data_IF_606210024445
#
_entry.id   IF_606210024445
#
_cell.length_a   1.000
_cell.length_b   1.000
_cell.length_c   1.000
_cell.angle_alpha   90.00
_cell.angle_beta   90.00
_cell.angle_gamma   90.00
#
_symmetry.space_group_name_H-M   'P 1'
#
loop_
_entity.id
_entity.type
_entity.pdbx_description
1 polymer ?
#
# COMPACT_ATOMS: atom_id res chain seq x y z
N UNK A 1 15.80 31.86 62.43
CA UNK A 1 17.16 32.11 63.65
C UNK A 1 17.84 31.16 62.68
N UNK A 2 18.25 32.74 61.63
CA UNK A 2 19.80 33.43 62.43
C UNK A 2 21.15 32.80 62.05
N UNK A 3 21.39 33.45 60.92
CA UNK A 3 22.47 34.00 61.11
C UNK A 3 23.92 32.92 60.75
N UNK A 4 25.00 33.19 60.41
CA UNK A 4 26.43 34.02 59.66
C UNK A 4 26.98 33.92 58.43
N UNK A 5 27.40 34.29 57.48
CA UNK A 5 28.39 35.57 57.91
C UNK A 5 29.69 34.70 57.27
N UNK A 6 30.38 35.13 56.18
CA UNK A 6 31.98 35.72 56.57
C UNK A 6 32.21 36.07 55.02
N UNK A 7 32.96 37.38 55.25
CA UNK A 7 33.39 38.39 54.24
C UNK A 7 34.52 38.14 54.43
N UNK A 8 35.25 38.43 53.59
CA UNK A 8 37.14 38.87 53.51
C UNK A 8 36.99 40.25 52.41
N UNK A 9 37.54 40.98 52.85
CA UNK A 9 38.10 42.17 52.25
C UNK A 9 39.72 42.60 52.00
N UNK A 10 39.90 42.89 51.20
CA UNK A 10 41.44 43.21 51.00
C UNK A 10 41.52 44.61 50.34
N UNK A 11 41.33 45.68 50.98
CA UNK A 11 42.06 46.87 50.23
C UNK A 11 41.92 47.38 48.91
N UNK A 12 41.80 48.87 49.08
CA UNK A 12 41.92 49.58 47.80
C UNK A 12 43.21 50.23 47.80
N UNK A 13 44.56 50.35 46.98
CA UNK A 13 45.23 51.71 46.34
C UNK A 13 44.82 52.30 45.47
N UNK A 14 44.73 53.49 45.51
CA UNK A 14 44.84 54.73 44.23
C UNK A 14 45.73 54.91 43.91
N UNK A 15 45.43 55.35 42.49
CA UNK A 15 46.43 56.09 41.64
C UNK A 15 45.85 56.34 40.70
N UNK A 16 45.91 57.91 40.31
CA UNK A 16 45.50 58.59 39.55
C UNK A 16 46.42 58.12 38.62
N UNK A 17 45.17 58.23 37.39
CA UNK A 17 46.64 58.85 35.81
C UNK A 17 46.10 58.13 34.73
N UNK A 18 45.67 59.31 33.21
CA UNK A 18 45.58 58.69 31.87
C UNK A 18 44.26 57.95 31.68
N UNK A 19 43.66 58.37 31.00
CA UNK A 19 42.41 57.95 29.93
C UNK A 19 43.48 57.24 28.76
N UNK A 20 43.60 56.39 29.01
CA UNK A 20 44.02 55.77 27.60
C UNK A 20 42.82 55.28 26.37
N UNK A 21 42.56 55.26 25.46
CA UNK A 21 41.45 54.59 24.46
C UNK A 21 41.42 53.51 24.81
N UNK A 22 40.17 52.62 25.02
CA UNK A 22 40.11 51.48 25.71
C UNK A 22 40.21 50.82 23.98
N UNK A 23 41.14 49.89 23.63
CA UNK A 23 41.22 49.33 22.59
C UNK A 23 39.85 48.13 22.76
N UNK A 24 39.02 48.31 22.16
CA UNK A 24 38.35 47.12 21.59
C UNK A 24 38.79 46.02 21.75
N UNK A 25 38.77 44.94 22.94
CA UNK A 25 39.35 43.69 22.83
C UNK A 25 38.40 42.78 22.54
N UNK A 26 39.02 42.07 21.39
CA UNK A 26 38.13 41.18 20.09
C UNK A 26 37.61 40.44 21.26
N UNK A 27 36.57 40.27 21.45
CA UNK A 27 36.38 38.92 22.35
C UNK A 27 36.20 37.72 21.73
N UNK A 28 36.53 36.94 21.84
CA UNK A 28 36.56 35.87 21.01
C UNK A 28 35.14 35.56 20.81
N UNK A 29 34.45 35.43 19.51
CA UNK A 29 33.13 35.07 19.14
C UNK A 29 32.49 33.71 20.28
N UNK A 30 31.76 33.84 21.34
CA UNK A 30 30.94 32.69 21.48
C UNK A 30 30.83 31.31 20.33
N UNK A 31 31.01 29.84 20.53
CA UNK A 31 31.03 29.33 19.47
C UNK A 31 29.34 29.50 19.16
N UNK A 32 29.05 30.25 18.06
CA UNK A 32 27.62 29.80 18.03
C UNK A 32 26.50 28.63 18.09
N UNK A 33 25.80 28.77 18.85
CA UNK A 33 25.02 27.34 19.29
C UNK A 33 24.78 26.78 18.28
N UNK A 34 24.61 24.93 18.54
CA UNK A 34 24.34 24.24 17.43
C UNK A 34 23.22 24.47 17.51
N UNK A 35 23.04 25.25 15.74
CA UNK A 35 21.68 25.33 14.81
C UNK A 35 21.18 23.35 14.59
N UNK A 36 21.07 23.13 15.23
CA UNK A 36 20.43 21.81 14.79
C UNK A 36 20.69 20.95 16.33
N UNK A 37 19.16 20.87 16.94
CA UNK A 37 18.87 19.66 18.10
C UNK A 37 19.21 18.03 17.85
N UNK A 38 19.94 17.05 18.31
CA UNK A 38 19.74 15.73 18.33
C UNK A 38 18.23 15.64 19.10
N UNK A 39 17.56 14.37 17.98
CA UNK A 39 16.41 13.43 18.20
C UNK A 39 17.22 11.94 18.77
N UNK A 40 16.53 11.72 19.44
CA UNK A 40 16.98 10.30 20.58
C UNK A 40 15.66 9.41 20.88
N UNK A 41 15.82 8.66 20.68
CA UNK A 41 14.23 7.06 21.22
C UNK A 41 13.02 7.74 20.74
N UNK A 42 13.09 8.02 18.92
CA UNK A 42 11.87 8.65 18.57
C UNK A 42 11.38 7.15 18.47
N UNK A 43 10.02 6.93 18.44
CA UNK A 43 8.96 5.81 18.21
C UNK A 43 8.05 6.57 17.03
N UNK A 44 8.33 5.57 15.85
CA UNK A 44 7.44 5.45 14.72
C UNK A 44 6.25 4.50 15.18
N UNK A 45 5.09 5.04 15.01
CA UNK A 45 3.63 4.11 15.08
C UNK A 45 2.57 3.69 13.73
N UNK A 46 2.54 3.52 13.18
CA UNK A 46 1.93 2.95 11.75
C UNK A 46 1.19 1.62 11.45
N UNK A 47 -0.06 1.66 11.66
CA UNK A 47 -0.73 0.83 11.08
C UNK A 47 -0.68 0.72 9.24
N UNK A 48 -0.22 1.55 8.01
CA UNK A 48 -0.45 1.45 7.12
C UNK A 48 -2.24 2.26 6.57
N UNK A 49 -2.78 1.15 6.18
CA UNK A 49 -3.92 1.09 6.30
C UNK A 49 -4.91 0.44 6.79
N UNK A 50 -6.68 0.47 7.18
CA UNK A 50 -7.24 -0.48 7.48
C UNK A 50 -7.63 -1.81 6.93
N UNK A 51 -7.01 -1.98 5.57
CA UNK A 51 -7.25 -2.99 4.46
C UNK A 51 -5.95 -3.89 5.42
N UNK A 52 -4.61 -3.66 5.88
CA UNK A 52 -3.86 -4.66 6.33
C UNK A 52 -3.88 -4.97 7.65
N UNK A 53 -5.55 -4.48 8.47
CA UNK A 53 -5.91 -5.10 9.78
C UNK A 53 -7.51 -5.72 9.50
N UNK A 54 -7.80 -6.23 8.10
CA UNK A 54 -8.80 -6.38 7.64
C UNK A 54 -8.98 -8.07 7.72
N UNK A 55 -9.86 -8.92 7.61
CA UNK A 55 -10.11 -10.23 7.18
C UNK A 55 -10.19 -10.08 5.23
N UNK A 56 -9.01 -11.32 5.00
CA UNK A 56 -9.47 -11.65 3.32
C UNK A 56 -10.25 -12.35 3.21
N UNK A 57 -10.64 -12.24 1.68
CA UNK A 57 -11.26 -12.61 0.70
C UNK A 57 -11.51 -14.35 1.19
N UNK A 58 -10.00 -15.02 1.02
CA UNK A 58 -10.08 -16.24 1.14
C UNK A 58 -11.05 -16.75 2.54
N UNK A 59 -11.15 -18.41 2.67
CA UNK A 59 -11.50 -18.49 4.24
C UNK A 59 -10.46 -18.66 4.65
N UNK A 60 -11.09 -17.88 6.26
CA UNK A 60 -10.16 -18.55 7.25
C UNK A 60 -9.14 -17.36 7.04
N UNK A 61 -8.86 -16.45 6.35
CA UNK A 61 -7.51 -15.76 6.30
C UNK A 61 -7.55 -13.95 6.36
N UNK A 62 -6.54 -13.17 6.83
CA UNK A 62 -6.57 -12.18 7.50
C UNK A 62 -5.68 -11.16 7.16
N UNK A 63 -5.50 -10.95 7.30
CA UNK A 63 -4.49 -9.51 6.83
C UNK A 63 -3.77 -8.81 7.89
N UNK A 64 -2.39 -8.79 8.35
CA UNK A 64 -1.86 -7.88 9.08
C UNK A 64 -0.42 -8.43 9.35
N UNK A 65 0.12 -7.45 10.36
CA UNK A 65 1.87 -7.69 10.89
C UNK A 65 2.57 -8.34 11.14
N UNK A 66 3.31 -8.77 11.00
CA UNK A 66 4.13 -9.59 11.94
C UNK A 66 5.72 -8.75 12.28
N UNK A 67 6.15 -8.91 13.61
CA UNK A 67 7.99 -7.91 13.74
C UNK A 67 8.61 -9.06 13.15
N UNK A 68 9.91 -8.57 12.41
CA UNK A 68 10.73 -9.03 11.76
C UNK A 68 10.46 -10.10 10.68
N UNK A 69 11.58 -10.35 9.29
CA UNK A 69 11.72 -11.39 8.86
C UNK A 69 10.74 -12.66 9.17
N UNK A 70 9.70 -12.77 8.23
CA UNK A 70 9.17 -14.59 8.38
C UNK A 70 9.80 -15.00 7.11
N UNK A 71 10.24 -16.66 7.49
CA UNK A 71 10.47 -17.01 6.49
C UNK A 71 10.20 -17.76 5.27
N UNK A 72 11.20 -17.51 4.52
CA UNK A 72 10.42 -17.85 3.18
C UNK A 72 9.74 -19.33 3.21
N UNK A 73 8.27 -19.48 2.69
CA UNK A 73 7.68 -20.36 2.57
C UNK A 73 7.98 -21.48 1.81
N UNK A 74 8.42 -20.80 0.64
CA UNK A 74 9.01 -21.81 -0.67
C UNK A 74 8.04 -21.77 -1.70
N UNK A 75 6.64 -21.28 -1.31
CA UNK A 75 5.88 -21.14 -2.88
C UNK A 75 4.28 -20.12 -2.47
N UNK A 76 4.54 -19.35 -3.04
CA UNK A 76 3.08 -18.37 -2.99
C UNK A 76 1.29 -19.24 -2.38
N UNK A 77 0.69 -18.54 -1.85
CA UNK A 77 -0.51 -19.21 -1.74
C UNK A 77 -0.06 -20.13 -0.13
N UNK A 78 0.66 -19.94 0.55
CA UNK A 78 1.01 -20.31 1.67
C UNK A 78 0.63 -19.82 2.91
N UNK A 79 -0.37 -20.12 3.67
CA UNK A 79 -0.83 -19.28 4.74
C UNK A 79 0.70 -19.69 5.86
N UNK A 80 1.24 -18.41 6.92
CA UNK A 80 1.84 -18.77 7.80
C UNK A 80 1.75 -19.56 9.44
N UNK A 81 2.54 -20.48 10.16
CA UNK A 81 1.89 -20.85 11.23
C UNK A 81 1.94 -19.82 12.30
N UNK A 82 1.35 -20.08 13.30
CA UNK A 82 1.82 -19.43 14.91
C UNK A 82 3.29 -19.46 15.19
N UNK A 83 3.87 -20.37 14.74
CA UNK A 83 5.01 -20.78 15.69
C UNK A 83 6.24 -19.93 14.45
N UNK A 84 5.65 -19.07 13.29
CA UNK A 84 6.20 -18.27 12.34
C UNK A 84 6.50 -17.15 12.69
N UNK A 85 4.98 -16.13 13.76
CA UNK A 85 4.85 -15.37 13.46
C UNK A 85 5.22 -14.98 15.02
N UNK A 86 5.93 -13.66 14.86
CA UNK A 86 6.27 -12.65 16.02
C UNK A 86 5.46 -11.66 16.16
N UNK A 87 4.97 -11.30 17.01
CA UNK A 87 4.41 -9.91 18.27
C UNK A 87 5.92 -9.09 18.11
N UNK A 88 7.34 -9.23 18.62
CA UNK A 88 8.31 -8.62 18.66
C UNK A 88 9.45 -9.31 18.06
N UNK A 89 10.02 -8.03 17.40
CA UNK A 89 11.45 -8.42 16.56
C UNK A 89 12.19 -7.47 16.83
N UNK A 90 13.50 -7.28 17.72
CA UNK A 90 14.39 -6.21 18.05
C UNK A 90 13.87 -4.77 18.75
N UNK A 91 13.49 -4.14 18.00
CA UNK A 91 12.70 -2.69 17.90
C UNK A 91 11.83 -2.56 17.80
N UNK A 92 10.89 -3.69 16.47
CA UNK A 92 9.52 -3.82 16.19
C UNK A 92 8.55 -4.32 17.01
N UNK A 93 7.45 -3.78 17.49
CA UNK A 93 6.62 -4.49 18.07
C UNK A 93 4.80 -4.21 16.99
N UNK A 94 4.38 -5.49 17.13
CA UNK A 94 3.22 -5.63 16.79
C UNK A 94 2.33 -5.36 17.76
N UNK A 95 1.01 -4.09 17.43
CA UNK A 95 0.30 -3.59 18.84
C UNK A 95 -0.98 -3.42 18.51
N UNK A 96 -2.07 -3.78 18.93
CA UNK A 96 -3.39 -3.95 19.02
C UNK A 96 -4.44 -2.80 19.81
N UNK A 97 -5.21 -1.87 19.48
CA UNK A 97 -6.05 -1.67 20.22
C UNK A 97 -7.27 -1.97 20.98
N UNK A 98 -7.07 -2.11 22.07
CA UNK A 98 -7.96 -3.27 23.32
C UNK A 98 -9.27 -2.59 23.46
N UNK A 99 -9.52 -1.07 22.89
CA UNK A 99 -10.50 -0.42 23.59
C UNK A 99 -10.07 0.94 24.48
N UNK A 100 -8.99 0.58 25.06
CA UNK A 100 -8.44 1.33 25.94
C UNK A 100 -7.17 1.99 25.83
N UNK A 101 -5.92 0.92 25.50
CA UNK A 101 -4.85 1.66 25.43
C UNK A 101 -4.57 0.21 23.84
N UNK A 102 -3.28 1.07 23.56
CA UNK A 102 -2.29 -0.43 22.59
C UNK A 102 -1.55 -1.27 23.46
N UNK A 103 -1.69 -2.50 23.30
CA UNK A 103 -1.34 -3.38 24.18
C UNK A 103 -0.34 -4.46 22.96
N UNK A 104 0.44 -4.95 23.81
CA UNK A 104 1.45 -5.79 22.57
C UNK A 104 -0.04 -7.07 21.83
N UNK A 105 0.29 -7.03 20.78
CA UNK A 105 -0.79 -8.10 19.60
C UNK A 105 -0.70 -9.77 20.23
N UNK A 106 -1.55 -10.38 19.99
CA UNK A 106 -1.12 -11.90 20.55
C UNK A 106 -2.18 -12.45 18.67
N UNK A 107 -1.56 -13.35 18.61
CA UNK A 107 -2.22 -14.24 17.03
C UNK A 107 -3.54 -13.97 17.31
N UNK A 108 -4.30 -14.48 18.26
CA UNK A 108 -5.74 -14.77 18.32
C UNK A 108 -6.45 -13.51 18.08
N UNK A 109 -5.55 -12.49 18.92
CA UNK A 109 -6.18 -11.17 18.68
C UNK A 109 -6.05 -10.27 17.17
N UNK A 110 -5.45 -10.58 16.29
CA UNK A 110 -5.35 -10.72 14.80
C UNK A 110 -6.28 -10.93 14.02
N UNK A 111 -7.48 -11.63 14.77
CA UNK A 111 -8.42 -12.11 14.22
C UNK A 111 -9.75 -11.42 14.60
N UNK A 112 -9.48 -10.37 15.72
CA UNK A 112 -10.56 -10.07 16.38
C UNK A 112 -10.39 -8.74 16.86
N UNK A 113 -11.68 -8.07 16.46
CA UNK A 113 -12.14 -6.32 16.78
C UNK A 113 -11.77 -5.58 18.09
N UNK A 114 -11.13 -4.88 18.24
CA UNK A 114 -10.98 -4.27 19.60
C UNK A 114 -11.60 -5.04 21.14
N UNK A 115 -12.96 -5.33 20.92
CA UNK A 115 -14.12 -5.54 21.61
C UNK A 115 -13.83 -7.03 21.64
N UNK A 116 -12.73 -7.88 20.83
CA UNK A 116 -12.53 -8.97 21.03
C UNK A 116 -13.65 -10.09 20.41
N UNK A 117 -14.50 -9.44 19.36
CA UNK A 117 -15.44 -10.27 18.35
C UNK A 117 -14.60 -10.42 17.40
N UNK A 118 -15.11 -11.63 16.64
CA UNK A 118 -14.50 -12.03 15.02
C UNK A 118 -14.82 -11.12 14.27
N UNK A 119 -13.83 -10.65 13.68
CA UNK A 119 -14.19 -9.75 12.25
C UNK A 119 -14.98 -10.38 11.12
N UNK A 120 -15.72 -9.55 10.68
CA UNK A 120 -16.53 -9.63 9.94
C UNK A 120 -16.35 -10.50 8.24
N UNK A 121 -17.22 -9.95 7.37
CA UNK A 121 -16.95 -10.31 5.84
C UNK A 121 -15.78 -9.39 5.82
N UNK A 122 -14.74 -9.65 4.78
CA UNK A 122 -13.89 -8.33 4.26
C UNK A 122 -14.64 -7.11 3.81
N UNK A 123 -15.89 -7.13 3.74
CA UNK A 123 -16.52 -5.68 3.38
C UNK A 123 -17.20 -5.25 4.55
N UNK A 124 -17.13 -5.67 5.61
CA UNK A 124 -17.75 -5.52 6.91
C UNK A 124 -17.55 -4.27 7.51
N UNK A 125 -16.23 -3.33 6.98
CA UNK A 125 -15.83 -2.28 7.73
C UNK A 125 -15.43 -2.62 9.37
N UNK A 126 -15.20 -3.95 9.61
CA UNK A 126 -14.31 -3.91 10.93
C UNK A 126 -12.99 -4.79 11.05
N UNK A 127 -12.89 -4.29 11.71
CA UNK A 127 -10.79 -4.39 11.63
C UNK A 127 -10.39 -4.71 13.31
N UNK A 128 -9.34 -5.58 13.13
CA UNK A 128 -8.45 -5.63 14.15
C UNK A 128 -8.18 -4.98 14.79
N UNK A 129 -7.54 -3.48 14.32
CA UNK A 129 -7.04 -2.20 14.75
C UNK A 129 -5.28 -2.43 15.52
N UNK A 130 -4.36 -3.75 14.68
CA UNK A 130 -3.23 -3.59 14.96
C UNK A 130 -2.59 -2.92 14.23
N UNK A 131 -1.17 -2.07 14.85
CA UNK A 131 -0.30 -1.58 14.23
C UNK A 131 1.48 -2.55 14.39
N UNK A 132 2.10 -1.04 13.91
CA UNK A 132 3.61 -1.90 14.51
C UNK A 132 4.09 -0.36 14.86
N UNK A 133 4.99 -0.43 15.98
CA UNK A 133 6.11 0.26 16.46
C UNK A 133 7.22 0.02 16.11
N UNK A 134 8.39 0.99 15.65
CA UNK A 134 9.39 0.87 15.67
C UNK A 134 10.12 2.03 16.44
N UNK A 135 10.55 1.16 17.82
CA UNK A 135 11.22 2.65 18.54
C UNK A 135 12.87 2.83 18.22
N UNK A 136 13.33 3.54 19.15
CA UNK A 136 15.45 3.93 19.09
C UNK A 136 15.48 4.63 18.02
N UNK A 137 14.69 5.19 17.56
CA UNK A 137 14.85 6.32 15.97
C UNK A 137 15.44 7.57 16.74
N UNK A 138 17.05 7.60 15.75
CA UNK A 138 17.77 9.13 16.26
C UNK A 138 17.62 9.39 14.87
N UNK A 139 18.42 11.00 15.35
CA UNK A 139 18.04 12.07 13.76
C UNK A 139 18.23 13.15 14.45
N UNK A 140 18.11 14.17 13.91
CA UNK A 140 19.08 15.81 14.08
C UNK A 140 17.56 16.66 13.38
N UNK A 141 17.41 17.52 14.26
CA UNK A 141 16.20 18.79 13.39
C UNK A 141 16.74 19.96 13.35
N UNK A 142 16.74 20.83 12.45
CA UNK A 142 17.41 21.95 12.63
C UNK A 142 16.34 23.14 12.45
N UNK A 143 16.21 23.47 12.88
CA UNK A 143 14.88 24.21 12.57
C UNK A 143 15.44 25.67 11.83
N UNK A 144 16.58 26.16 11.98
CA UNK A 144 17.20 27.34 11.06
C UNK A 144 16.56 27.31 9.87
N UNK A 145 17.27 26.15 9.26
CA UNK A 145 16.78 25.33 8.21
C UNK A 145 15.85 24.45 7.33
N UNK A 146 15.19 24.38 8.79
CA UNK A 146 13.42 23.92 8.54
C UNK A 146 13.82 22.54 8.09
N UNK A 147 14.64 21.48 8.34
CA UNK A 147 15.08 20.64 8.03
C UNK A 147 14.52 19.13 9.11
N UNK A 148 14.68 18.14 9.10
CA UNK A 148 15.23 16.98 10.01
C UNK A 148 15.10 15.85 9.16
N UNK A 149 15.79 14.77 10.03
CA UNK A 149 16.45 13.77 9.24
C UNK A 149 15.68 12.41 11.12
N UNK A 150 14.99 11.47 10.87
CA UNK A 150 15.21 10.54 12.01
C UNK A 150 14.90 9.70 11.14
N UNK A 151 15.86 8.28 11.58
CA UNK A 151 15.99 6.74 11.15
C UNK A 151 16.01 6.08 12.21
N UNK A 152 14.85 4.94 11.77
CA UNK A 152 15.00 3.99 12.48
C UNK A 152 16.13 2.48 12.11
N UNK A 153 16.12 1.35 13.15
CA UNK A 153 16.58 0.27 12.58
C UNK A 153 15.85 -0.91 12.53
N UNK A 154 15.08 -1.53 11.68
CA UNK A 154 14.26 -2.77 11.98
C UNK A 154 13.46 -3.15 10.83
N UNK A 155 12.81 -4.36 10.69
CA UNK A 155 12.10 -5.05 9.70
C UNK A 155 11.14 -5.48 9.93
N UNK A 156 9.55 -5.02 9.15
CA UNK A 156 8.11 -5.30 9.52
C UNK A 156 8.27 -6.80 8.24
N UNK A 157 7.39 -7.68 8.68
CA UNK A 157 6.56 -8.21 7.14
C UNK A 157 5.06 -7.75 7.67
N UNK A 158 4.70 -7.35 6.46
CA UNK A 158 3.20 -7.06 6.03
C UNK A 158 2.46 -8.29 5.44
N UNK A 159 1.65 -9.10 5.74
CA UNK A 159 0.95 -10.42 5.44
C UNK A 159 -0.26 -10.00 4.65
N UNK A 160 -0.72 -10.44 3.53
CA UNK A 160 -1.45 -10.72 3.01
C UNK A 160 -2.40 -12.14 3.22
N UNK A 161 -3.75 -12.43 3.29
CA UNK A 161 -3.95 -13.58 3.31
C UNK A 161 -3.51 -14.61 4.01
N UNK A 162 -2.64 -14.02 5.49
CA UNK A 162 -2.34 -14.76 6.31
C UNK A 162 -1.15 -15.44 5.97
N UNK A 163 -0.33 -14.75 5.12
CA UNK A 163 0.69 -14.89 4.29
C UNK A 163 0.81 -15.64 3.00
N UNK A 164 -0.12 -15.86 2.44
CA UNK A 164 -0.38 -16.49 0.94
C UNK A 164 0.38 -15.51 -0.12
N UNK A 165 0.56 -14.17 0.16
CA UNK A 165 1.50 -12.88 0.04
C UNK A 165 2.25 -12.38 1.28
N UNK A 166 2.98 -11.99 0.80
CA UNK A 166 3.77 -10.98 1.80
C UNK A 166 4.97 -9.84 1.34
N UNK A 167 5.39 -8.73 2.15
CA UNK A 167 6.59 -8.25 1.82
C UNK A 167 7.15 -7.67 2.81
N UNK A 168 8.57 -7.21 2.96
CA UNK A 168 9.25 -6.40 4.21
C UNK A 168 9.38 -5.09 3.93
N UNK A 169 9.17 -4.27 5.16
CA UNK A 169 9.39 -2.41 4.90
C UNK A 169 10.75 -3.41 6.07
N UNK A 170 11.85 -2.53 5.37
CA UNK A 170 13.05 -2.26 6.75
C UNK A 170 13.49 -0.88 6.57
N UNK A 171 14.04 -0.59 7.88
CA UNK A 171 14.91 0.08 7.93
C UNK A 171 14.08 1.89 7.15
N UNK A 172 13.05 2.37 7.98
CA UNK A 172 12.21 3.33 7.57
C UNK A 172 13.10 4.92 8.46
N UNK A 173 13.44 5.79 6.97
CA UNK A 173 13.74 7.15 6.67
C UNK A 173 13.02 8.13 7.05
N UNK A 174 12.49 9.07 7.82
CA UNK A 174 11.84 10.13 7.67
C UNK A 174 12.83 11.44 7.88
N UNK A 175 12.50 12.13 6.66
CA UNK A 175 13.21 13.24 5.64
C UNK A 175 12.59 14.60 6.06
N UNK A 176 12.21 15.49 6.71
CA UNK A 176 11.16 16.76 6.49
C UNK A 176 12.28 17.81 6.04
N UNK A 177 11.51 18.71 4.97
CA UNK A 177 11.89 19.83 4.45
C UNK A 177 10.80 20.45 3.66
N UNK A 178 11.25 21.95 3.83
CA UNK A 178 9.95 22.83 3.16
C UNK A 178 8.64 22.33 3.80
N UNK A 179 8.44 21.82 4.91
CA UNK A 179 7.47 21.85 5.32
C UNK A 179 6.45 20.71 5.26
N UNK A 180 7.36 19.42 4.78
CA UNK A 180 6.50 18.40 4.29
C UNK A 180 7.83 17.32 4.35
N UNK A 181 6.99 15.84 4.74
CA UNK A 181 8.02 14.75 5.56
C UNK A 181 7.86 13.69 4.11
N UNK A 182 8.92 13.25 3.98
CA UNK A 182 8.58 11.95 3.17
C UNK A 182 9.07 10.95 3.62
N UNK A 183 8.76 10.06 4.34
CA UNK A 183 8.88 8.78 4.96
C UNK A 183 9.23 7.49 3.64
N UNK A 184 10.37 6.98 3.39
CA UNK A 184 11.51 6.08 2.61
C UNK A 184 11.18 4.96 3.71
N UNK A 185 11.32 3.50 3.34
CA UNK A 185 12.12 2.39 3.60
C UNK A 185 12.58 1.26 2.60
N UNK A 186 13.18 0.32 2.90
CA UNK A 186 13.64 -0.54 2.10
C UNK A 186 12.38 -1.90 1.86
N UNK A 187 12.03 -2.11 0.94
CA UNK A 187 10.95 -3.07 0.52
C UNK A 187 11.38 -4.18 -0.65
N UNK A 188 11.30 -5.24 -0.02
CA UNK A 188 11.06 -6.72 -0.73
C UNK A 188 10.28 -7.45 -0.37
N UNK A 189 10.26 -8.88 -1.01
CA UNK A 189 9.39 -9.82 -0.60
C UNK A 189 9.57 -11.09 -1.76
N UNK A 190 8.81 -11.41 -2.18
CA UNK A 190 8.30 -12.32 -2.97
C UNK A 190 7.16 -11.62 -4.12
N UNK A 191 7.29 -12.20 -5.68
CA UNK A 191 6.52 -12.03 -6.44
C UNK A 191 5.81 -12.89 -6.12
N UNK A 192 4.10 -12.25 -6.19
CA UNK A 192 2.81 -13.33 -6.48
C UNK A 192 1.60 -12.60 -7.62
N UNK A 193 1.32 -14.01 -7.73
CA UNK A 193 0.08 -13.87 -8.56
C UNK A 193 -1.37 -14.53 -8.12
N UNK A 194 -2.45 -13.78 -8.10
CA UNK A 194 -3.63 -14.24 -8.01
C UNK A 194 -3.79 -15.78 -9.25
N UNK A 195 -3.89 -14.74 -10.62
CA UNK A 195 -3.81 -15.79 -11.69
C UNK A 195 -3.33 -16.92 -11.75
N UNK A 196 -2.10 -16.79 -11.38
CA UNK A 196 -0.86 -17.81 -11.46
C UNK A 196 -0.49 -17.85 -9.83
N UNK A 197 -0.72 -18.62 -9.23
CA UNK A 197 -0.21 -18.67 -7.81
C UNK A 197 0.81 -19.70 -7.44
N UNK A 198 1.54 -20.52 -8.61
CA UNK A 198 3.38 -20.99 -8.63
C UNK A 198 4.10 -19.70 -8.89
N UNK A 199 3.59 -18.18 -8.96
CA UNK A 199 4.59 -17.21 -9.14
C UNK A 199 5.17 -16.95 -7.99
N UNK A 200 6.55 -17.35 -7.32
CA UNK A 200 7.11 -17.14 -5.86
C UNK A 200 8.60 -16.98 -6.11
N UNK A 201 9.07 -15.71 -6.47
CA UNK A 201 10.41 -15.08 -6.41
C UNK A 201 10.93 -14.32 -5.93
N UNK A 202 12.15 -14.46 -5.63
CA UNK A 202 12.35 -13.31 -4.41
C UNK A 202 12.40 -11.63 -5.71
N UNK A 203 11.91 -10.56 -4.68
CA UNK A 203 12.14 -9.14 -5.22
C UNK A 203 13.10 -8.69 -4.58
N UNK A 204 14.30 -8.36 -5.52
CA UNK A 204 15.51 -7.58 -4.56
C UNK A 204 15.07 -6.51 -3.70
N UNK A 205 15.67 -6.02 -2.58
CA UNK A 205 15.28 -4.77 -1.90
C UNK A 205 15.43 -3.76 -2.98
N UNK A 206 14.43 -2.51 -2.44
CA UNK A 206 14.55 -1.13 -2.84
C UNK A 206 14.10 -0.04 -2.00
N UNK A 207 14.89 1.06 -1.98
CA UNK A 207 14.31 2.08 -1.04
C UNK A 207 13.70 3.16 -1.86
N UNK A 208 12.33 2.82 -1.23
CA UNK A 208 10.81 3.67 -1.82
C UNK A 208 10.36 4.59 -0.65
N UNK A 209 9.85 5.70 -1.66
CA UNK A 209 8.99 6.76 -0.63
C UNK A 209 7.37 5.89 -0.17
N UNK A 210 7.65 5.46 0.71
CA UNK A 210 5.91 4.59 1.66
C UNK A 210 5.33 5.68 1.93
N UNK A 211 5.63 6.72 2.11
CA UNK A 211 4.44 8.09 2.69
C UNK A 211 4.92 9.15 3.25
N UNK A 212 4.25 10.07 1.89
CA UNK A 212 4.23 12.06 2.09
C UNK A 212 3.24 11.85 3.05
N UNK A 213 4.36 13.06 3.78
CA UNK A 213 3.30 13.92 4.94
C UNK A 213 3.06 15.37 4.42
N UNK A 214 2.31 15.91 3.68
CA UNK A 214 2.32 16.71 3.48
C UNK A 214 2.40 18.57 4.16
N UNK A 215 2.13 18.38 5.52
CA UNK A 215 2.27 19.44 6.92
C UNK A 215 2.89 18.99 7.82
N UNK A 216 4.17 19.05 8.12
CA UNK A 216 5.00 18.75 8.83
C UNK A 216 5.18 20.13 9.61
N UNK A 217 5.41 20.48 10.74
CA UNK A 217 6.02 21.42 11.31
C UNK A 217 7.35 21.10 11.84
N UNK A 218 8.56 21.51 11.59
CA UNK A 218 10.05 21.46 11.94
C UNK A 218 10.17 21.38 13.29
N UNK A 219 9.42 22.95 13.93
CA UNK A 219 9.39 23.06 15.06
C UNK A 219 8.98 22.04 16.19
N UNK A 220 7.39 21.31 16.04
CA UNK A 220 6.96 20.38 16.53
C UNK A 220 7.79 19.84 17.20
N UNK A 221 8.82 18.93 16.49
CA UNK A 221 9.81 17.87 16.88
C UNK A 221 10.54 17.97 17.85
N UNK A 222 11.06 19.54 18.08
CA UNK A 222 11.67 19.92 19.46
C UNK A 222 10.86 20.66 20.31
N UNK A 223 9.98 21.37 20.25
CA UNK A 223 9.21 22.18 21.35
C UNK A 223 8.25 21.58 22.40
N UNK A 224 9.03 19.75 22.71
CA UNK A 224 7.70 19.11 23.65
C UNK A 224 6.90 18.66 23.25
N UNK A 225 6.56 18.49 21.70
CA UNK A 225 5.16 17.80 21.27
C UNK A 225 5.45 16.58 21.08
N UNK A 226 6.48 15.80 20.98
CA UNK A 226 6.66 14.61 20.81
C UNK A 226 6.48 13.63 21.61
N UNK A 227 6.93 14.43 23.38
CA UNK A 227 6.52 13.67 24.25
C UNK A 227 4.86 13.59 24.34
N UNK A 228 4.10 14.37 23.48
CA UNK A 228 2.15 14.21 23.53
C UNK A 228 2.12 12.96 22.44
N UNK A 229 2.96 13.34 21.87
CA UNK A 229 2.66 12.59 20.37
C UNK A 229 2.59 13.39 19.35
N UNK A 230 3.12 13.22 17.85
CA UNK A 230 2.50 14.08 16.75
C UNK A 230 2.33 13.29 15.45
N UNK A 231 0.63 13.28 14.90
CA UNK A 231 0.17 12.32 14.07
C UNK A 231 -0.15 13.59 13.11
N UNK A 232 0.07 12.83 11.68
CA UNK A 232 -0.29 13.08 10.13
C UNK A 232 -0.79 11.91 9.86
N UNK A 233 -1.63 12.31 8.75
CA UNK A 233 -2.20 11.36 7.80
C UNK A 233 -1.52 11.20 6.40
N UNK A 234 -0.53 10.59 6.39
CA UNK A 234 -0.01 10.40 4.59
C UNK A 234 -1.35 10.93 4.14
N UNK A 235 -0.30 11.34 2.85
CA UNK A 235 -1.04 11.83 1.54
C UNK A 235 -1.69 10.34 0.77
N UNK A 236 -3.20 10.41 0.64
CA UNK A 236 -3.16 9.32 -0.35
C UNK A 236 -4.51 9.85 -1.20
N UNK A 237 -5.50 10.74 -0.70
CA UNK A 237 -7.03 10.98 -1.16
C UNK A 237 -6.43 11.64 -2.52
N UNK A 238 -6.75 11.84 -4.08
CA UNK A 238 -6.75 12.17 -4.82
C UNK A 238 -4.90 11.92 -5.65
N UNK A 239 -4.18 11.05 -4.79
CA UNK A 239 -3.08 11.19 -5.57
C UNK A 239 -3.21 10.23 -6.75
N UNK A 240 -2.73 10.37 -7.55
CA UNK A 240 -2.75 9.71 -8.87
C UNK A 240 -1.17 9.32 -9.52
N UNK A 241 -1.49 7.88 -9.58
CA UNK A 241 -0.31 6.78 -10.32
C UNK A 241 -0.47 6.46 -11.56
N UNK A 242 0.60 5.65 -12.08
CA UNK A 242 0.63 5.15 -13.33
C UNK A 242 0.91 3.56 -13.27
N UNK A 243 1.25 3.25 -14.43
CA UNK A 243 1.26 1.34 -14.87
C UNK A 243 0.26 0.22 -14.05
N UNK A 244 -0.19 1.58 -13.49
CA UNK A 244 -1.87 -0.02 -12.88
C UNK A 244 -2.98 0.98 -13.25
N UNK A 245 -4.10 0.27 -13.07
CA UNK A 245 -5.85 0.33 -13.75
C UNK A 245 -6.02 0.91 -12.01
N UNK A 246 -5.95 1.98 -11.89
CA UNK A 246 -6.22 2.96 -10.92
C UNK A 246 -7.74 3.57 -11.40
N UNK A 247 -8.35 3.19 -10.18
CA UNK A 247 -9.48 3.77 -10.20
C UNK A 247 -9.88 5.75 -9.91
N UNK A 248 -9.98 6.72 -10.44
CA UNK A 248 -9.46 7.81 -10.52
C UNK A 248 -10.92 8.46 -9.67
N UNK A 249 -11.76 8.39 -9.75
CA UNK A 249 -13.38 8.84 -9.08
C UNK A 249 -13.98 8.22 -7.88
N UNK A 250 -14.42 9.45 -6.71
CA UNK A 250 -14.99 8.61 -5.67
C UNK A 250 -14.25 9.10 -4.58
N UNK A 251 -15.27 8.86 -3.65
CA UNK A 251 -14.69 9.91 -2.38
C UNK A 251 -13.69 9.46 -1.52
N UNK A 252 -13.26 8.05 -1.98
CA UNK A 252 -12.39 7.32 -1.57
C UNK A 252 -10.67 7.14 -2.26
N UNK A 253 -10.73 7.94 -3.82
CA UNK A 253 -10.12 8.06 -4.87
C UNK A 253 -8.71 8.33 -4.44
N UNK A 254 -7.60 7.23 -4.82
CA UNK A 254 -6.25 8.12 -3.89
C UNK A 254 -5.15 6.47 -4.15
N UNK A 255 -4.50 6.62 -3.98
CA UNK A 255 -2.88 6.09 -3.90
C UNK A 255 -1.90 6.55 -2.99
N UNK A 256 -0.91 5.05 -2.62
CA UNK A 256 -0.13 5.37 -1.82
C UNK A 256 0.78 5.86 -2.87
N UNK A 257 2.42 6.15 -2.71
CA UNK A 257 3.48 7.06 -3.61
C UNK A 257 3.48 5.98 -5.05
N UNK A 258 4.00 6.68 -6.19
CA UNK A 258 4.24 6.03 -7.45
C UNK A 258 5.30 4.83 -6.70
N UNK A 259 6.18 5.01 -6.11
CA UNK A 259 7.53 4.19 -6.18
C UNK A 259 7.22 2.63 -5.24
N UNK A 260 6.60 3.27 -4.44
CA UNK A 260 5.95 2.37 -3.05
C UNK A 260 4.85 1.26 -4.20
N UNK A 261 3.76 1.89 -5.03
CA UNK A 261 3.12 1.00 -5.83
C UNK A 261 3.75 0.56 -7.02
N UNK A 262 4.63 0.98 -7.63
CA UNK A 262 5.92 0.39 -8.79
C UNK A 262 6.34 -1.16 -8.04
N UNK A 263 7.07 -1.22 -6.80
CA UNK A 263 7.33 -2.61 -6.48
C UNK A 263 6.12 -3.30 -6.29
N UNK A 264 5.17 -2.62 -5.48
CA UNK A 264 4.01 -4.04 -4.95
C UNK A 264 3.55 -4.24 -6.35
N UNK A 265 3.80 -3.34 -7.27
CA UNK A 265 3.11 -4.35 -8.34
C UNK A 265 3.91 -5.63 -9.07
N UNK A 266 5.39 -5.60 -8.92
CA UNK A 266 6.30 -6.41 -8.94
C UNK A 266 6.07 -7.50 -8.21
N UNK A 267 5.36 -7.36 -6.81
CA UNK A 267 5.04 -8.41 -5.58
C UNK A 267 3.64 -8.88 -5.86
N UNK A 268 2.83 -8.42 -6.59
CA UNK A 268 1.59 -9.11 -7.11
C UNK A 268 0.62 -8.61 -6.27
N UNK A 269 0.37 -7.62 -5.49
CA UNK A 269 -0.38 -6.83 -3.97
C UNK A 269 -0.68 -5.32 -4.64
N UNK A 270 -0.01 -4.80 -5.23
CA UNK A 270 -0.51 -3.57 -5.95
C UNK A 270 -1.75 -2.80 -5.67
N UNK A 271 -2.72 -3.75 -6.24
CA UNK A 271 -4.26 -3.24 -6.10
C UNK A 271 -4.61 -2.86 -4.86
N UNK A 272 -3.64 -3.40 -3.03
CA UNK A 272 -4.08 -3.36 -2.37
C UNK A 272 -3.90 -1.41 -1.68
N UNK A 273 -2.87 -0.58 -2.78
CA UNK A 273 -2.13 0.10 -2.16
C UNK A 273 -2.83 1.59 -2.94
N UNK A 274 -3.55 1.09 -4.16
CA UNK A 274 -4.62 2.27 -4.56
C UNK A 274 -6.10 2.18 -4.86
N UNK A 275 -6.99 2.66 -4.91
CA UNK A 275 -8.61 3.04 -5.69
C UNK A 275 -8.57 1.77 -6.62
N UNK A 276 -8.73 0.15 -6.95
CA UNK A 276 -8.25 -0.41 -7.49
C UNK A 276 -10.18 -0.80 -8.63
N UNK A 277 -10.93 0.02 -7.48
CA UNK A 277 -12.46 -0.52 -7.90
C UNK A 277 -13.03 -1.17 -7.07
N UNK A 278 -12.42 -1.77 -6.21
CA UNK A 278 -12.72 -2.69 -5.01
C UNK A 278 -13.73 -3.00 -4.18
N UNK A 279 -14.14 -3.35 -3.86
CA UNK A 279 -15.25 -3.05 -2.54
C UNK A 279 -14.42 -2.37 -0.80
N UNK A 280 -13.49 -2.95 -1.01
CA UNK A 280 -12.67 -2.99 0.00
C UNK A 280 -11.52 -1.19 0.07
N UNK A 281 -11.95 -0.56 -1.55
CA UNK A 281 -10.87 0.57 -1.44
C UNK A 281 -11.17 1.59 -0.74
N UNK A 282 -12.25 1.79 0.39
CA UNK A 282 -12.51 2.71 1.49
C UNK A 282 -11.27 2.69 2.91
N UNK A 283 -11.45 1.28 2.69
CA UNK A 283 -9.85 0.81 3.64
C UNK A 283 -8.78 0.97 3.69
N UNK A 284 -8.29 1.08 2.24
CA UNK A 284 -7.27 1.46 1.57
C UNK A 284 -6.46 2.59 2.09
N UNK A 285 -7.41 3.97 2.76
CA UNK A 285 -6.34 5.18 2.72
C UNK A 285 -5.56 5.29 3.74
N UNK A 286 -4.53 5.61 3.78
CA UNK A 286 -4.04 5.64 4.34
C UNK A 286 -4.02 6.18 6.03
N UNK A 287 -4.09 4.96 6.69
CA UNK A 287 -3.86 5.56 8.60
C UNK A 287 -3.05 6.32 8.84
N UNK A 288 -3.54 7.35 10.01
CA UNK A 288 -2.29 8.24 10.69
C UNK A 288 -1.27 7.53 10.90
N UNK A 289 -0.11 7.78 10.88
CA UNK A 289 1.55 7.79 11.25
C UNK A 289 1.60 8.51 12.58
N UNK A 290 2.25 8.28 13.62
CA UNK A 290 3.02 8.65 14.68
C UNK A 290 4.02 8.44 15.05
N UNK A 291 4.77 9.73 15.64
CA UNK A 291 5.66 9.94 16.21
C UNK A 291 6.09 10.47 17.66
N UNK A 292 6.22 9.78 18.60
CA UNK A 292 6.31 10.04 19.92
C UNK A 292 7.98 9.48 21.06
N UNK A 293 8.31 10.00 21.26
CA UNK A 293 8.94 10.07 23.08
C UNK A 293 8.79 9.57 24.26
N UNK A 294 7.67 9.99 24.55
CA UNK A 294 6.82 9.52 25.84
C UNK A 294 6.44 7.92 25.78
N UNK A 295 6.76 7.54 27.09
CA UNK A 295 6.84 6.58 27.41
C UNK A 295 5.10 5.62 27.82
N UNK A 296 4.14 6.80 27.70
CA UNK A 296 2.59 6.06 27.33
C UNK A 296 2.16 5.37 26.44
N UNK A 297 1.70 4.05 26.82
CA UNK A 297 1.29 3.28 25.83
C UNK A 297 -0.18 3.87 24.87
N UNK A 298 -0.65 5.30 25.17
CA UNK A 298 -1.49 5.76 24.67
C UNK A 298 -1.09 6.79 23.34
N UNK A 299 0.01 6.66 23.16
CA UNK A 299 0.13 7.71 21.82
C UNK A 299 0.28 7.26 20.43
N UNK A 300 -0.59 8.09 20.39
CA UNK A 300 -1.60 8.04 18.70
C UNK A 300 -2.78 7.92 18.83
N UNK A 301 -3.35 7.67 17.33
CA UNK A 301 -4.52 8.12 16.94
C UNK A 301 -5.48 6.69 17.98
N UNK A 302 -6.63 6.72 18.58
CA UNK A 302 -7.53 5.81 18.67
C UNK A 302 -8.37 5.44 17.25
N UNK A 303 -8.32 3.94 17.00
CA UNK A 303 -8.76 4.11 15.54
C UNK A 303 -10.12 3.97 15.22
N UNK A 304 -10.77 5.03 14.50
CA UNK A 304 -11.83 5.45 14.53
C UNK A 304 -12.66 4.60 13.49
N UNK A 305 -14.26 5.04 14.28
CA UNK A 305 -15.15 3.57 13.44
C UNK A 305 -14.72 3.60 11.75
N UNK A 306 -15.12 2.41 10.95
CA UNK A 306 -15.25 2.52 9.95
C UNK A 306 -15.65 3.14 8.68
N UNK A 307 -15.29 4.01 7.80
CA UNK A 307 -16.01 4.52 7.09
C UNK A 307 -17.24 3.91 6.66
N UNK A 308 -18.54 4.30 7.15
CA UNK A 308 -19.90 3.88 6.24
C UNK A 308 -19.53 4.15 5.20
N UNK A 309 -19.40 2.54 3.86
CA UNK A 309 -19.65 2.73 2.56
C UNK A 309 -21.09 3.43 3.21
N UNK A 310 -21.70 4.04 1.85
CA UNK A 310 -23.14 4.63 1.58
C UNK A 310 -23.29 3.52 1.54
N UNK A 311 -24.56 3.34 1.78
CA UNK A 311 -25.25 1.96 2.43
C UNK A 311 -25.58 1.06 1.20
N UNK A 312 -26.10 -0.14 1.17
CA UNK A 312 -26.69 -0.81 0.36
C UNK A 312 -28.09 -0.26 0.13
N UNK A 313 -28.07 0.21 -0.95
CA UNK A 313 -29.69 1.23 -1.34
C UNK A 313 -30.41 -0.68 -1.64
N UNK A 314 -31.29 -0.68 -1.17
CA UNK A 314 -32.36 -2.04 -0.59
C UNK A 314 -32.03 -2.78 -2.11
N UNK A 315 -31.53 -4.02 -2.10
CA UNK A 315 -31.77 -5.07 -3.12
C UNK A 315 -32.37 -4.06 -4.56
N UNK A 316 -31.57 -4.22 -5.63
CA UNK A 316 -32.80 -4.19 -6.66
C UNK A 316 -33.83 -5.53 -6.61
N UNK A 317 -34.69 -5.22 -7.26
CA UNK A 317 -35.48 -6.37 -7.53
C UNK A 317 -35.26 -6.72 -8.56
N UNK A 318 -35.32 -8.34 -8.46
CA UNK A 318 -34.70 -9.27 -9.41
C UNK A 318 -35.11 -8.58 -10.97
N UNK A 319 -34.14 -8.88 -12.14
CA UNK A 319 -34.85 -7.84 -13.43
C UNK A 319 -35.64 -9.19 -13.77
N UNK A 320 -36.68 -8.00 -13.99
CA UNK A 320 -37.95 -8.49 -15.00
C UNK A 320 -37.50 -8.78 -16.63
N UNK A 321 -37.08 -9.76 -17.01
CA UNK A 321 -36.88 -10.19 -18.26
C UNK A 321 -37.27 -10.17 -18.82
N UNK A 322 -37.60 -8.72 -19.78
CA UNK A 322 -38.23 -8.32 -21.41
C UNK A 322 -38.19 -9.39 -21.71
N UNK A 323 -38.49 -10.27 -23.15
CA UNK A 323 -38.15 -10.87 -24.24
C UNK A 323 -37.50 -9.92 -24.76
N UNK A 324 -36.42 -10.36 -25.69
CA UNK A 324 -36.37 -9.28 -26.98
C UNK A 324 -37.25 -9.52 -28.06
N UNK A 325 -37.22 -8.55 -28.50
CA UNK A 325 -38.58 -8.19 -29.85
C UNK A 325 -38.08 -9.20 -31.25
N UNK A 326 -39.06 -9.39 -31.75
CA UNK A 326 -38.73 -10.37 -32.94
C UNK A 326 -37.74 -10.15 -34.08
N UNK A 327 -36.95 -11.03 -34.55
CA UNK A 327 -36.09 -11.18 -35.65
C UNK A 327 -37.10 -10.77 -36.98
N UNK A 328 -36.55 -9.39 -37.46
CA UNK A 328 -36.71 -9.24 -38.88
C UNK A 328 -36.17 -9.79 -39.66
N UNK A 329 -36.13 -10.48 -40.19
CA UNK A 329 -35.33 -11.27 -41.75
C UNK A 329 -35.21 -10.53 -42.48
N UNK A 330 -33.98 -9.72 -43.17
CA UNK A 330 -33.63 -8.77 -44.28
C UNK A 330 -33.29 -9.97 -45.26
N UNK A 331 -33.92 -10.51 -46.63
CA UNK A 331 -33.34 -10.81 -47.13
C UNK A 331 -32.28 -10.43 -48.32
N UNK A 332 -31.20 -10.43 -48.49
CA UNK A 332 -30.02 -10.37 -49.31
C UNK A 332 -30.35 -10.82 -50.68
N UNK A 333 -30.85 -10.71 -51.58
CA UNK A 333 -30.80 -11.09 -52.96
C UNK A 333 -29.13 -11.10 -53.49
N UNK A 334 -28.43 -12.83 -53.54
CA UNK A 334 -27.11 -12.36 -54.31
C UNK A 334 -27.37 -12.40 -55.88
N UNK A 335 -26.42 -11.31 -56.14
CA UNK A 335 -26.37 -11.60 -57.95
C UNK A 335 -25.37 -12.72 -58.49
N UNK A 336 -25.61 -13.26 -59.23
CA UNK A 336 -25.13 -14.19 -59.96
C UNK A 336 -23.46 -13.81 -60.58
N UNK A 337 -22.43 -14.79 -60.11
CA UNK A 337 -21.20 -15.20 -60.91
C UNK A 337 -21.35 -15.71 -62.22
N UNK A 338 -20.50 -14.93 -63.45
CA UNK A 338 -19.93 -16.09 -64.55
C UNK A 338 -18.70 -16.48 -64.63
N UNK A 339 -18.72 -17.75 -64.95
CA UNK A 339 -17.87 -19.14 -64.98
C UNK A 339 -16.68 -19.06 -65.55
N UNK A 340 -15.46 -18.92 -65.42
CA UNK A 340 -14.58 -19.98 -66.18
C UNK A 340 -13.53 -19.22 -67.65
N UNK A 341 -12.20 -19.52 -67.22
CA UNK A 341 -11.29 -19.96 -68.25
C UNK A 341 -9.96 -20.67 -67.99
N UNK A 342 -9.41 -21.65 -67.30
CA UNK A 342 -7.54 -21.10 -67.27
C UNK A 342 -6.92 -21.33 -68.47
N UNK A 343 -5.35 -20.72 -68.27
CA UNK A 343 -4.49 -21.15 -69.14
C UNK A 343 -3.20 -20.01 -68.70
N UNK A 344 -2.08 -20.99 -68.17
CA UNK A 344 -0.35 -20.99 -68.38
C UNK A 344 0.37 -19.52 -68.01
N UNK A 345 1.17 -20.38 -67.19
CA UNK A 345 2.27 -20.50 -66.91
C UNK A 345 2.92 -19.85 -68.29
N UNK A 346 4.53 -19.92 -69.06
CA UNK A 346 5.51 -19.54 -67.98
C UNK A 346 6.25 -18.02 -67.88
N UNK A 347 7.14 -17.65 -67.24
CA UNK A 347 8.38 -17.42 -67.35
C UNK A 347 9.40 -15.94 -67.02
N UNK A 348 10.67 -16.21 -66.20
CA UNK A 348 11.71 -15.30 -65.96
C UNK A 348 12.21 -15.15 -67.39
N UNK A 349 13.17 -13.45 -67.14
CA UNK A 349 14.67 -13.93 -67.46
C UNK A 349 15.19 -13.23 -65.93
N UNK A 350 15.92 -12.77 -64.94
CA UNK A 350 17.36 -12.73 -65.59
C UNK A 350 17.96 -11.86 -64.69
N UNK A 351 19.06 -11.71 -64.37
CA UNK A 351 19.69 -10.23 -63.40
C UNK A 351 20.65 -9.27 -64.25
N UNK A 352 20.39 -8.00 -64.10
CA UNK A 352 22.02 -7.31 -64.30
C UNK A 352 21.87 -6.33 -62.98
N UNK A 353 23.74 -6.27 -62.74
CA UNK A 353 24.80 -5.93 -62.29
C UNK A 353 24.67 -4.28 -62.11
N UNK A 354 25.20 -3.53 -60.90
CA UNK A 354 25.58 -2.29 -60.88
C UNK A 354 25.51 -1.91 -59.68
N UNK A 355 26.81 -1.43 -59.10
CA UNK A 355 27.04 -0.64 -57.77
C UNK A 355 27.28 0.79 -58.48
N UNK A 356 26.90 2.11 -57.70
CA UNK A 356 27.54 2.75 -57.32
C UNK A 356 26.66 3.48 -56.36
N UNK A 357 27.01 4.40 -55.34
CA UNK A 357 26.60 5.34 -54.53
C UNK A 357 26.32 6.71 -54.78
N UNK A 358 25.13 7.57 -54.45
CA UNK A 358 25.25 8.86 -54.09
C UNK A 358 23.82 9.14 -53.43
N UNK A 359 24.53 10.01 -52.32
CA UNK A 359 23.73 10.95 -51.81
C UNK A 359 22.62 11.74 -52.35
N UNK A 360 20.96 11.68 -52.60
CA UNK A 360 20.43 12.72 -52.60
C UNK A 360 19.15 12.98 -51.67
N UNK A 361 19.19 13.79 -50.90
CA UNK A 361 18.10 14.64 -50.13
C UNK A 361 17.00 15.35 -51.13
N UNK A 362 15.56 14.22 -50.38
CA UNK A 362 14.22 14.57 -50.90
C UNK A 362 13.27 14.75 -50.21
N UNK A 363 12.22 15.63 -50.07
CA UNK A 363 11.39 15.36 -49.11
C UNK A 363 10.61 14.42 -48.74
N UNK A 364 10.48 14.25 -47.67
CA UNK A 364 8.97 12.90 -46.69
C UNK A 364 7.38 13.48 -47.27
N UNK A 365 7.39 12.38 -47.88
CA UNK A 365 6.01 12.71 -48.44
C UNK A 365 5.19 11.54 -47.47
N UNK A 366 3.79 12.39 -46.96
CA UNK A 366 3.14 11.30 -45.65
C UNK A 366 2.77 10.74 -46.65
N UNK A 367 2.95 9.04 -46.08
CA UNK A 367 2.47 7.72 -45.70
C UNK A 367 1.19 7.88 -45.28
N UNK A 368 0.04 7.55 -45.93
CA UNK A 368 -1.31 7.14 -44.61
C UNK A 368 -1.58 5.70 -44.93
N UNK A 369 -0.69 4.94 -43.93
CA UNK A 369 -0.87 3.39 -43.85
C UNK A 369 -2.20 2.76 -43.47
N UNK A 370 -2.90 2.20 -44.30
CA UNK A 370 -4.49 1.85 -44.44
C UNK A 370 -4.00 0.17 -44.24
N UNK A 371 -4.12 -0.02 -42.52
CA UNK A 371 -3.74 -1.67 -41.99
C UNK A 371 -5.42 -2.33 -42.66
N UNK A 372 -5.64 -3.25 -43.56
CA UNK A 372 -6.39 -3.95 -43.53
C UNK A 372 -6.08 -5.21 -42.81
N UNK A 373 -6.85 -5.69 -41.79
CA UNK A 373 -6.84 -6.92 -41.69
C UNK A 373 -7.33 -7.68 -42.05
N UNK A 374 -6.60 -8.96 -42.02
CA UNK A 374 -6.94 -10.54 -43.21
C UNK A 374 -7.31 -11.66 -42.12
N UNK A 375 -8.33 -12.21 -41.94
CA UNK A 375 -8.82 -13.18 -40.99
C UNK A 375 -8.67 -14.53 -41.90
N UNK A 376 -7.49 -14.86 -41.40
CA UNK A 376 -7.12 -16.47 -41.87
C UNK A 376 -8.34 -17.22 -41.15
N UNK A 377 -8.80 -18.28 -41.45
CA UNK A 377 -9.98 -19.82 -40.72
C UNK A 377 -8.85 -20.54 -40.05
N UNK A 378 -8.72 -20.39 -38.49
CA UNK A 378 -7.82 -21.65 -37.82
C UNK A 378 -8.83 -23.11 -37.98
N UNK A 379 -7.97 -24.08 -38.17
CA UNK A 379 -8.64 -25.52 -38.71
C UNK A 379 -8.34 -25.79 -37.13
N UNK A 380 -9.87 -26.40 -36.97
CA UNK A 380 -9.97 -27.03 -35.56
C UNK A 380 -9.79 -28.66 -35.13
N UNK A 381 -8.77 -28.73 -35.12
CA UNK A 381 -8.10 -30.53 -34.20
C UNK A 381 -8.71 -31.01 -33.02
N UNK A 382 -9.79 -32.28 -32.88
CA UNK A 382 -10.55 -32.33 -31.91
C UNK A 382 -9.58 -33.36 -30.79
N UNK A 383 -9.77 -33.00 -29.47
CA UNK A 383 -9.48 -33.60 -28.23
C UNK A 383 -8.75 -33.12 -27.23
N UNK A 384 -9.14 -32.29 -25.99
CA UNK A 384 -9.39 -33.33 -24.82
C UNK A 384 -11.03 -33.06 -24.30
N UNK A 385 -11.53 -34.33 -23.28
CA UNK A 385 -12.67 -34.22 -23.33
C UNK A 385 -12.71 -32.94 -21.63
N UNK A 386 -13.88 -32.26 -21.20
CA UNK A 386 -13.84 -31.85 -19.62
C UNK A 386 -14.08 -33.33 -19.36
N UNK A 387 -13.55 -32.99 -17.62
CA UNK A 387 -13.89 -33.70 -16.66
C UNK A 387 -15.19 -33.89 -16.12
N UNK A 388 -15.92 -35.29 -15.61
CA UNK A 388 -17.77 -35.18 -15.37
C UNK A 388 -17.62 -34.60 -13.92
N UNK A 389 -16.90 -34.67 -13.27
CA UNK A 389 -16.57 -34.51 -11.66
C UNK A 389 -17.46 -33.04 -11.14
N UNK A 390 -17.34 -31.89 -12.29
CA UNK A 390 -17.41 -30.56 -11.89
C UNK A 390 -19.57 -30.43 -11.94
N UNK A 391 -20.21 -31.63 -12.35
CA UNK A 391 -21.39 -31.87 -12.86
C UNK A 391 -22.32 -32.64 -11.24
N UNK A 392 -21.53 -32.92 -10.76
CA UNK A 392 -21.99 -34.19 -9.58
C UNK A 392 -22.25 -32.71 -8.16
N UNK A 393 -21.32 -31.75 -8.49
CA UNK A 393 -21.08 -30.65 -7.23
C UNK A 393 -22.60 -29.82 -7.89
N UNK A 394 -22.39 -29.46 -9.03
CA UNK A 394 -23.51 -28.61 -9.69
C UNK A 394 -24.95 -29.67 -9.12
N UNK A 395 -25.41 -30.79 -9.60
CA UNK A 395 -26.47 -31.54 -9.07
C UNK A 395 -27.19 -32.17 -7.88
N UNK A 396 -25.97 -31.57 -6.67
CA UNK A 396 -26.34 -32.21 -5.81
C UNK A 396 -26.97 -30.83 -5.15
N UNK A 397 -26.02 -29.71 -5.71
CA UNK A 397 -26.50 -28.29 -5.51
C UNK A 397 -28.13 -28.03 -5.26
N UNK A 398 -28.91 -28.53 -6.42
CA UNK A 398 -30.09 -28.12 -7.31
C UNK A 398 -31.36 -29.42 -6.25
N UNK A 399 -30.67 -30.78 -5.90
CA UNK A 399 -31.00 -31.43 -5.12
C UNK A 399 -31.40 -30.91 -4.06
N UNK A 400 -30.65 -30.63 -2.89
CA UNK A 400 -30.28 -29.44 -1.74
C UNK A 400 -31.97 -28.39 -2.00
N UNK A 401 -31.98 -27.93 -2.94
CA UNK A 401 -32.75 -26.32 -3.32
C UNK A 401 -34.08 -27.41 -3.16
N UNK A 402 -34.27 -28.64 -3.98
CA UNK A 402 -35.74 -28.93 -4.02
C UNK A 402 -36.44 -29.64 -2.68
N UNK A 403 -35.59 -30.31 -1.73
CA UNK A 403 -36.03 -30.83 -0.38
C UNK A 403 -36.35 -29.52 0.55
N UNK A 404 -36.01 -28.11 0.18
CA UNK A 404 -36.46 -26.97 1.27
C UNK A 404 -37.59 -26.34 0.62
N UNK A 405 -38.24 -26.90 -0.54
CA UNK A 405 -39.15 -26.27 -1.00
C UNK A 405 -40.65 -27.02 -1.15
N UNK A 406 -40.62 -28.19 -0.11
CA UNK A 406 -41.65 -29.24 0.69
C UNK A 406 -42.23 -28.54 1.27
N UNK A 407 -43.80 -28.02 1.40
CA UNK A 407 -44.14 -27.24 2.32
C UNK A 407 -44.36 -28.35 4.02
N UNK A 408 -44.07 -28.47 4.73
CA UNK A 408 -44.39 -29.48 5.81
C UNK A 408 -45.98 -29.13 6.50
N UNK A 409 -46.58 -30.16 6.07
CA UNK A 409 -48.18 -29.99 6.21
C UNK A 409 -48.78 -30.08 7.89
N UNK A 410 -48.60 -28.85 8.76
CA UNK A 410 -49.00 -29.36 9.77
C UNK A 410 -49.72 -30.14 10.75
N UNK A 411 -49.29 -30.70 11.02
CA UNK A 411 -50.35 -32.58 11.96
C UNK A 411 -50.99 -31.98 13.22
N UNK A 412 -52.04 -31.19 13.25
CA UNK A 412 -52.86 -31.05 14.25
C UNK A 412 -53.08 -32.38 14.90
N UNK A 413 -53.03 -32.54 16.24
CA UNK A 413 -53.05 -33.51 17.14
C UNK A 413 -52.47 -32.73 18.60
N UNK A 414 -53.98 -33.11 19.66
CA UNK A 414 -54.92 -32.99 19.65
C UNK A 414 -55.30 -32.03 20.74
#
# INVERSE_FOLDING_TARGET
MSRRLLAALLLAVGAAGVALPAAAQDQPAEPDAPTSTALEDVTLRWGLNDESSNRAFAPDTYNFFSAGRIPDPGRGGTTIDRADWSSRDGAVQVEKWDGTAWRRATWAGLRTTSAGEPLGSPTAGTFSNHTVTVSGGDGVVDPVEGTATIAWEGEVTVLYYSGMSFFHLADPVLEVADGAGVLTAEVSGYASSQADPDVWEPVAPERVTVADLPDVEVDALTDGSLDAGLSWRPAYLGVRVSGVPQQRDGEHAGSFPQSFVDVMDRLGTAAFWYSSGGSTDAFKVAAPLTLSTGEDDVVGPTPTAAPTSPGATAAPAPPTVVPPPATVTATVTAAAAPTTAPTTAPSAPAPAVGEASATSIAPVTTVTTQTRLLAAPATATPRDRPDPLWWVGGSLLLLSVAVLLVPVKKRNTP
#
